data_IF_355966767445
#
_entry.id   IF_355966767445
#
_cell.length_a   1.000
_cell.length_b   1.000
_cell.length_c   1.000
_cell.angle_alpha   90.00
_cell.angle_beta   90.00
_cell.angle_gamma   90.00
#
_symmetry.space_group_name_H-M   'P 1'
#
loop_
_entity.id
_entity.type
_entity.pdbx_description
1 polymer ?
#
# COMPACT_ATOMS: atom_id res chain seq x y z
N UNK A 1 -4.31 -0.69 12.93
CA UNK A 1 -5.61 -0.55 12.29
C UNK A 1 -5.77 -2.09 12.03
N UNK A 2 -5.04 -3.14 11.41
CA UNK A 2 -5.99 -3.87 10.63
C UNK A 2 -6.12 -5.03 11.88
N UNK A 3 -5.28 -5.14 13.02
CA UNK A 3 -5.25 -6.23 14.46
C UNK A 3 -7.07 -5.69 15.12
N UNK A 4 -7.42 -4.66 14.83
CA UNK A 4 -8.29 -3.60 15.69
C UNK A 4 -9.51 -3.98 14.98
N UNK A 5 -9.13 -3.95 13.52
CA UNK A 5 -10.82 -4.08 12.75
C UNK A 5 -11.28 -5.64 12.68
N UNK A 6 -10.03 -6.52 12.72
CA UNK A 6 -10.07 -7.84 11.81
C UNK A 6 -10.29 -8.92 13.44
N UNK A 7 -9.93 -7.97 14.53
CA UNK A 7 -10.18 -8.34 16.14
C UNK A 7 -9.04 -9.60 15.60
N UNK A 8 -8.27 -9.96 15.66
CA UNK A 8 -7.03 -10.49 15.64
C UNK A 8 -6.03 -10.48 14.29
N UNK A 9 -5.09 -11.65 14.12
CA UNK A 9 -4.15 -11.54 13.70
C UNK A 9 -4.33 -12.27 11.91
N UNK A 10 -3.82 -12.10 11.03
CA UNK A 10 -4.49 -12.85 9.59
C UNK A 10 -3.55 -11.77 8.55
N UNK A 11 -3.95 -12.37 6.99
CA UNK A 11 -3.61 -12.23 5.71
C UNK A 11 -3.75 -10.34 5.73
N UNK A 12 -3.00 -9.87 5.46
CA UNK A 12 -3.42 -8.54 5.33
C UNK A 12 -3.16 -7.84 3.41
N UNK A 13 -2.55 -8.64 2.68
CA UNK A 13 -2.50 -8.27 1.47
C UNK A 13 -1.93 -9.47 0.72
N UNK A 14 -2.37 -9.62 -0.49
CA UNK A 14 -1.96 -10.96 -1.19
C UNK A 14 -1.06 -9.97 -2.70
N UNK A 15 0.18 -10.28 -2.97
CA UNK A 15 1.09 -10.04 -4.14
C UNK A 15 0.70 -11.03 -5.63
N UNK A 16 0.06 -10.17 -6.51
CA UNK A 16 -0.32 -10.81 -7.84
C UNK A 16 0.86 -10.24 -8.91
N UNK A 17 1.94 -11.15 -9.28
CA UNK A 17 2.56 -10.91 -10.24
C UNK A 17 2.08 -10.77 -11.37
N UNK A 18 2.80 -9.97 -12.52
CA UNK A 18 2.28 -10.05 -14.18
C UNK A 18 3.98 -9.49 -14.47
N UNK A 19 3.51 -9.15 -16.37
CA UNK A 19 4.74 -9.31 -16.91
C UNK A 19 4.02 -8.22 -17.70
N UNK A 20 3.16 -7.67 -17.26
CA UNK A 20 2.50 -6.12 -18.06
C UNK A 20 1.91 -5.75 -16.81
N UNK A 21 2.55 -4.94 -15.98
CA UNK A 21 2.05 -3.98 -14.81
C UNK A 21 1.20 -2.70 -15.82
N UNK A 22 1.49 -2.65 -16.76
CA UNK A 22 0.53 -1.04 -17.46
C UNK A 22 -0.92 -1.89 -17.57
N UNK A 23 -0.56 -3.11 -18.58
CA UNK A 23 -2.33 -3.20 -18.72
C UNK A 23 -2.85 -4.06 -18.06
N UNK A 24 -2.01 -4.07 -17.03
CA UNK A 24 -2.60 -4.79 -15.57
C UNK A 24 -3.53 -4.16 -15.13
N UNK A 25 -2.62 -2.99 -14.95
CA UNK A 25 -3.89 -1.76 -13.81
C UNK A 25 -4.66 -1.17 -14.78
N UNK A 26 -4.55 -1.07 -16.41
CA UNK A 26 -5.69 -0.50 -16.95
C UNK A 26 -6.73 -1.26 -16.92
N UNK A 27 -6.87 -2.74 -16.93
CA UNK A 27 -7.56 -3.52 -17.53
C UNK A 27 -8.36 -3.22 -15.75
N UNK A 28 -8.00 -3.12 -14.80
CA UNK A 28 -7.97 -3.13 -13.33
C UNK A 28 -9.19 -2.57 -12.52
N UNK A 29 -8.27 -0.67 -13.55
CA UNK A 29 -8.79 0.68 -13.37
C UNK A 29 -10.44 0.41 -14.18
N UNK A 30 -10.46 -0.28 -15.43
CA UNK A 30 -11.39 -0.31 -16.41
C UNK A 30 -12.71 -1.01 -15.40
N UNK A 31 -12.15 -2.04 -14.59
CA UNK A 31 -13.29 -3.27 -13.67
C UNK A 31 -13.88 -2.28 -12.35
N UNK A 32 -12.96 -0.96 -12.07
CA UNK A 32 -13.61 -0.02 -11.00
C UNK A 32 -13.10 -0.27 -9.59
N UNK A 33 -11.50 -0.77 -10.05
CA UNK A 33 -10.58 -1.34 -8.73
C UNK A 33 -9.95 -0.30 -8.57
N UNK A 34 -10.16 0.45 -7.28
CA UNK A 34 -9.20 1.53 -6.55
C UNK A 34 -7.79 1.17 -6.18
N UNK A 35 -7.32 2.35 -6.30
CA UNK A 35 -5.50 2.21 -5.98
C UNK A 35 -5.66 3.39 -5.60
N UNK A 36 -4.45 2.93 -4.32
CA UNK A 36 -3.83 4.33 -3.64
C UNK A 36 -3.35 5.01 -4.63
N UNK A 37 -3.15 6.44 -4.34
CA UNK A 37 -2.22 7.36 -4.80
C UNK A 37 -1.42 7.50 -4.26
N UNK A 38 0.06 7.73 -5.40
CA UNK A 38 1.49 7.64 -4.43
C UNK A 38 1.71 9.14 -5.14
N UNK A 39 2.30 10.31 -4.28
CA UNK A 39 2.46 11.76 -5.03
C UNK A 39 3.93 11.81 -5.39
N UNK A 40 4.85 11.14 -4.64
CA UNK A 40 6.12 11.19 -4.73
C UNK A 40 7.42 9.92 -4.52
N UNK A 41 7.81 9.20 -6.19
CA UNK A 41 8.36 8.21 -5.83
C UNK A 41 9.61 8.54 -6.55
N UNK A 42 11.12 8.42 -5.53
CA UNK A 42 11.70 8.26 -6.53
C UNK A 42 12.59 6.63 -6.54
N UNK A 43 12.61 6.82 -8.15
CA UNK A 43 13.18 5.26 -8.31
C UNK A 43 14.70 5.32 -8.55
N UNK A 44 15.55 5.09 -7.48
CA UNK A 44 16.59 4.64 -7.43
C UNK A 44 17.71 3.49 -7.14
N UNK A 45 17.49 2.72 -8.10
CA UNK A 45 18.50 1.53 -7.95
C UNK A 45 17.27 0.30 -7.22
N UNK A 46 16.98 -0.83 -8.22
CA UNK A 46 16.07 -1.61 -8.53
C UNK A 46 16.62 -3.07 -8.24
N UNK A 47 17.56 -3.45 -7.58
CA UNK A 47 18.51 -4.94 -7.31
C UNK A 47 17.44 -5.25 -6.34
N UNK A 48 16.44 -5.60 -6.03
CA UNK A 48 15.38 -6.79 -5.56
C UNK A 48 13.93 -6.49 -5.25
N UNK A 49 13.52 -7.00 -4.13
CA UNK A 49 11.95 -6.22 -3.73
C UNK A 49 11.94 -5.02 -3.00
N UNK A 50 11.99 -3.56 -4.43
CA UNK A 50 12.33 -2.53 -4.43
C UNK A 50 12.24 -1.71 -3.09
N UNK A 51 13.09 -1.76 -2.17
CA UNK A 51 12.71 -1.16 -0.70
C UNK A 51 12.41 0.38 -0.97
N UNK A 52 12.56 0.76 -2.03
CA UNK A 52 12.08 2.24 -1.81
C UNK A 52 9.89 2.16 -3.11
N UNK A 53 9.83 0.68 -3.50
CA UNK A 53 8.57 0.69 -3.59
C UNK A 53 7.42 0.19 -2.24
N UNK A 54 8.38 -0.28 -0.90
CA UNK A 54 8.06 -0.55 -0.01
C UNK A 54 7.13 0.87 1.06
N UNK A 55 8.37 1.66 0.92
CA UNK A 55 8.01 3.46 1.89
C UNK A 55 7.26 3.75 0.92
N UNK A 56 6.87 4.01 -0.05
CA UNK A 56 6.09 4.65 -1.02
C UNK A 56 4.59 3.55 -0.32
N UNK A 57 4.81 2.40 -0.66
CA UNK A 57 3.56 1.88 -0.21
C UNK A 57 2.89 2.38 0.85
N UNK A 58 3.98 2.25 2.13
CA UNK A 58 3.16 2.39 3.50
C UNK A 58 3.09 3.90 3.48
N UNK A 59 3.72 4.93 2.54
CA UNK A 59 2.97 6.25 2.90
C UNK A 59 1.59 6.46 2.18
N UNK A 60 1.02 5.77 1.31
CA UNK A 60 0.05 5.43 0.97
C UNK A 60 -0.77 4.91 1.43
N UNK A 61 -0.60 3.70 2.13
CA UNK A 61 -1.34 3.12 3.26
C UNK A 61 -1.68 4.29 4.29
N UNK A 62 -0.99 4.63 5.11
CA UNK A 62 -0.88 5.93 5.99
C UNK A 62 -1.85 6.84 5.93
N UNK A 63 -1.94 7.20 4.48
CA UNK A 63 -2.62 8.70 4.03
C UNK A 63 -3.77 7.98 3.74
N UNK A 64 -4.18 6.93 3.01
CA UNK A 64 -5.43 6.12 3.28
C UNK A 64 -6.28 6.09 4.62
N UNK A 65 -5.49 5.34 5.66
CA UNK A 65 -5.59 5.55 6.56
C UNK A 65 -6.36 6.80 8.00
N UNK A 66 -5.35 7.99 7.29
CA UNK A 66 -5.33 9.08 8.24
C UNK A 66 -6.49 9.82 7.44
N UNK A 67 -7.03 9.48 6.04
CA UNK A 67 -8.31 9.69 5.05
C UNK A 67 -9.81 9.25 6.12
N UNK A 68 -9.55 8.20 6.61
CA UNK A 68 -10.57 7.13 7.56
C UNK A 68 -10.31 7.67 8.69
N UNK A 69 -9.51 8.56 9.24
CA UNK A 69 -9.81 9.13 10.93
C UNK A 69 -8.61 7.51 11.51
N UNK A 70 -8.70 6.68 11.33
CA UNK A 70 -7.89 5.55 11.72
C UNK A 70 -6.68 5.64 12.03
N UNK A 71 -5.97 6.61 12.26
CA UNK A 71 -4.66 6.67 12.47
C UNK A 71 -4.59 6.94 13.54
N UNK A 72 -4.25 6.08 14.63
CA UNK A 72 -4.06 5.76 16.39
C UNK A 72 -2.78 7.19 16.36
N UNK A 73 -2.76 8.42 17.21
CA UNK A 73 -1.72 8.85 17.53
C UNK A 73 -0.56 7.73 18.30
N UNK A 74 0.61 8.50 17.62
CA UNK A 74 2.28 7.38 17.86
C UNK A 74 2.16 7.37 19.46
N UNK A 75 1.61 6.50 20.16
CA UNK A 75 1.93 6.58 21.48
C UNK A 75 3.62 5.68 21.34
N UNK A 76 4.20 6.80 21.76
CA UNK A 76 5.72 6.82 21.54
C UNK A 76 6.34 5.63 22.99
N UNK A 77 6.11 4.34 22.50
CA UNK A 77 6.89 2.94 22.54
C UNK A 77 7.90 2.26 21.67
N UNK A 78 8.74 3.17 21.88
CA UNK A 78 10.37 2.75 21.65
C UNK A 78 11.17 3.60 22.55
#
# INVERSE_FOLDING_TARGET
EFLNYYAGPGIQHVALYTNDIVGSIRALKNRRVEFYTIENVYSKNCDGFGAGNFKALFEAVENGQRARGNLLPNNGYL
#
